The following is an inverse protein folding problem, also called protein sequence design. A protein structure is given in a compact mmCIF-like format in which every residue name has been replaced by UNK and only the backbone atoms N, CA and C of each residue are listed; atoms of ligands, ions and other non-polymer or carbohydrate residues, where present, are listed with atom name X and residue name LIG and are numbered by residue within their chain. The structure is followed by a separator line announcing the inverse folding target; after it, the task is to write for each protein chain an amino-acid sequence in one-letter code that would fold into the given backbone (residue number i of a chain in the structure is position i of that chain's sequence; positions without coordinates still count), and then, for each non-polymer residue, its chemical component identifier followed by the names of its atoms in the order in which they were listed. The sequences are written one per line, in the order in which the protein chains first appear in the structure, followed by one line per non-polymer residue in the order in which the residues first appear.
data_IF_541681719179
#
_entry.id   IF_541681719179
#
_cell.length_a   1.000
_cell.length_b   1.000
_cell.length_c   1.000
_cell.angle_alpha   90.00
_cell.angle_beta   90.00
_cell.angle_gamma   90.00
#
_symmetry.space_group_name_H-M   'P 1'
#
loop_
_entity.id
_entity.type
_entity.pdbx_description
1 polymer ?
#
# COMPACT_ATOMS: atom_id res chain seq x y z
N UNK A 1 42.53 -53.51 23.15
CA UNK A 1 42.72 -52.31 22.51
C UNK A 1 41.42 -51.81 22.51
N UNK A 2 40.82 -51.24 23.62
CA UNK A 2 41.76 -50.07 24.61
C UNK A 2 41.66 -49.04 23.87
N UNK A 3 41.04 -47.95 24.05
CA UNK A 3 40.97 -46.76 25.02
C UNK A 3 39.93 -45.57 24.70
N UNK A 4 38.85 -45.69 25.12
CA UNK A 4 38.23 -44.68 26.10
C UNK A 4 38.20 -43.17 25.21
N UNK A 5 36.82 -42.61 25.23
CA UNK A 5 36.70 -41.46 26.42
C UNK A 5 35.01 -41.50 26.76
N UNK A 6 34.68 -41.76 27.68
CA UNK A 6 33.10 -40.58 28.29
C UNK A 6 33.26 -39.19 28.36
N UNK A 7 31.99 -38.69 28.20
CA UNK A 7 31.55 -37.89 29.02
C UNK A 7 30.11 -37.22 28.05
N UNK A 8 28.92 -37.42 28.54
CA UNK A 8 27.86 -37.16 29.50
C UNK A 8 27.55 -35.74 29.15
N UNK A 9 26.04 -35.29 29.69
CA UNK A 9 25.56 -34.19 30.27
C UNK A 9 24.86 -32.84 29.31
N UNK A 10 23.94 -33.48 29.01
CA UNK A 10 22.62 -32.71 30.05
C UNK A 10 22.53 -31.41 29.16
N UNK A 11 20.85 -31.39 28.82
CA UNK A 11 19.97 -30.79 29.04
C UNK A 11 19.06 -29.22 29.15
N UNK A 12 18.20 -28.98 28.72
CA UNK A 12 17.47 -27.60 28.90
C UNK A 12 18.75 -26.42 28.26
N UNK A 13 17.39 -25.20 27.68
CA UNK A 13 16.41 -24.99 27.62
C UNK A 13 16.10 -24.33 26.60
N UNK A 14 14.78 -23.86 26.13
CA UNK A 14 14.20 -22.69 26.06
C UNK A 14 14.40 -21.51 25.25
N UNK A 15 14.18 -21.13 24.35
CA UNK A 15 12.61 -20.87 24.10
C UNK A 15 12.48 -20.13 22.94
N UNK A 16 11.81 -19.84 21.55
CA UNK A 16 11.38 -19.24 20.93
C UNK A 16 11.13 -17.92 21.31
N UNK A 17 11.47 -16.90 20.61
CA UNK A 17 11.11 -15.61 20.40
C UNK A 17 10.44 -15.29 19.06
N UNK A 18 9.33 -15.56 18.96
CA UNK A 18 8.63 -14.75 17.96
C UNK A 18 8.56 -13.65 18.61
N UNK A 19 8.98 -12.04 17.67
CA UNK A 19 8.66 -11.20 17.95
C UNK A 19 7.25 -10.48 16.92
N UNK A 20 5.98 -11.23 17.91
CA UNK A 20 5.26 -10.55 17.64
C UNK A 20 4.62 -8.96 18.21
N UNK A 21 5.10 -8.07 17.63
CA UNK A 21 4.38 -6.72 17.79
C UNK A 21 3.42 -6.49 17.39
N UNK A 22 2.18 -7.14 18.01
CA UNK A 22 1.17 -5.69 17.78
C UNK A 22 0.62 -5.66 19.08
N UNK A 23 0.79 -3.96 19.28
CA UNK A 23 0.30 -2.76 19.83
C UNK A 23 0.15 -1.93 19.29
N UNK A 24 -0.88 -0.60 19.37
CA UNK A 24 -2.23 -0.83 19.60
C UNK A 24 -2.81 -0.05 18.60
N UNK A 25 -4.17 -0.21 18.45
CA UNK A 25 -5.24 0.79 18.28
C UNK A 25 -5.13 2.01 19.29
N UNK A 26 -4.45 3.13 18.53
CA UNK A 26 -4.76 4.18 19.20
C UNK A 26 -5.54 4.79 17.98
N UNK A 27 -7.05 4.92 18.21
CA UNK A 27 -8.00 5.80 17.49
C UNK A 27 -7.58 7.32 18.20
N UNK A 28 -6.67 7.94 17.01
CA UNK A 28 -6.19 9.16 17.32
C UNK A 28 -6.99 9.88 15.76
N UNK A 29 -7.87 9.77 15.17
CA UNK A 29 -8.58 10.05 13.84
C UNK A 29 -8.12 11.41 13.57
N UNK A 30 -6.92 12.26 14.10
CA UNK A 30 -6.75 13.59 13.56
C UNK A 30 -6.66 13.34 11.47
N UNK A 31 -7.04 14.66 11.32
CA UNK A 31 -7.47 14.65 10.15
C UNK A 31 -6.47 14.80 8.96
N UNK A 32 -5.08 14.55 9.55
CA UNK A 32 -3.86 13.97 8.89
C UNK A 32 -3.76 12.96 8.43
N UNK A 33 -4.52 11.48 8.64
CA UNK A 33 -4.48 10.37 8.52
C UNK A 33 -5.57 9.78 7.29
N UNK A 34 -6.85 10.63 7.24
CA UNK A 34 -7.96 10.39 6.16
C UNK A 34 -7.57 9.86 4.78
N UNK A 35 -6.70 10.29 4.42
CA UNK A 35 -5.89 10.36 3.22
C UNK A 35 -4.96 9.69 3.33
N UNK A 36 -4.56 8.88 3.93
CA UNK A 36 -3.20 8.37 3.79
C UNK A 36 -3.68 6.47 3.79
N UNK A 37 -2.80 5.82 2.80
CA UNK A 37 -3.23 4.42 2.39
C UNK A 37 -1.91 3.60 3.13
N UNK A 38 -2.04 3.27 4.64
CA UNK A 38 -1.20 2.13 5.09
C UNK A 38 -1.33 0.82 4.34
N UNK A 39 0.30 0.39 3.92
CA UNK A 39 0.37 -0.97 3.60
C UNK A 39 0.02 -2.01 4.19
N UNK A 40 -0.29 -3.00 4.22
CA UNK A 40 -0.07 -4.03 4.93
C UNK A 40 1.03 -4.92 5.01
N UNK A 41 2.08 -4.65 4.30
CA UNK A 41 3.37 -5.58 4.29
C UNK A 41 4.01 -4.20 3.53
N UNK A 42 5.87 -4.11 4.08
CA UNK A 42 6.44 -2.91 3.36
C UNK A 42 6.43 -3.34 1.76
N UNK A 43 6.46 -1.91 0.60
CA UNK A 43 6.00 -2.37 -0.66
C UNK A 43 8.04 -1.58 -1.40
N UNK A 44 8.70 -2.58 -1.78
CA UNK A 44 9.49 -2.12 -2.86
C UNK A 44 9.58 -1.62 -4.06
N UNK A 45 10.06 -0.37 -4.53
CA UNK A 45 9.99 0.06 -5.61
C UNK A 45 11.22 0.86 -6.41
N UNK A 46 11.90 0.52 -6.83
CA UNK A 46 13.32 1.01 -7.62
C UNK A 46 13.62 0.93 -6.31
N UNK A 47 14.34 0.44 -5.86
CA UNK A 47 15.06 0.27 -4.66
C UNK A 47 14.90 0.90 -3.21
N UNK A 48 13.84 1.37 -3.31
CA UNK A 48 13.36 2.38 -2.03
C UNK A 48 11.93 1.63 -1.67
N UNK A 49 12.36 1.67 -0.35
CA UNK A 49 10.90 0.47 0.21
C UNK A 49 9.92 1.46 1.14
N UNK A 50 8.37 1.25 0.70
CA UNK A 50 7.06 2.18 1.21
C UNK A 50 6.41 1.24 2.13
N UNK A 51 6.01 2.27 3.08
CA UNK A 51 4.93 1.48 3.72
C UNK A 51 3.50 1.89 3.73
N UNK A 52 3.53 3.01 2.95
CA UNK A 52 2.28 4.15 2.60
C UNK A 52 1.75 4.87 1.54
N UNK A 53 0.78 5.42 1.13
CA UNK A 53 1.04 6.56 0.33
C UNK A 53 -0.31 7.32 1.16
N UNK A 54 0.47 8.65 0.84
CA UNK A 54 -0.08 9.99 1.03
C UNK A 54 -1.34 10.21 -0.37
N UNK A 55 -2.24 10.59 -0.15
CA UNK A 55 -3.27 10.80 -1.20
C UNK A 55 -3.91 12.31 -0.77
N UNK A 56 -3.43 12.84 0.40
CA UNK A 56 -4.75 14.13 0.92
C UNK A 56 -4.33 15.24 0.21
N UNK A 57 -3.72 15.14 -1.24
CA UNK A 57 -3.26 15.93 -2.74
C UNK A 57 -4.33 15.68 -3.28
N UNK A 58 -5.41 15.07 -3.00
CA UNK A 58 -7.00 14.71 -3.79
C UNK A 58 -7.67 16.01 -3.78
N UNK A 59 -7.76 16.39 -2.76
CA UNK A 59 -8.28 17.48 -1.94
C UNK A 59 -7.99 18.88 -3.09
N UNK A 60 -6.73 19.11 -3.63
CA UNK A 60 -6.15 20.17 -4.46
C UNK A 60 -6.89 19.58 -6.21
N UNK A 61 -7.49 19.00 -6.66
CA UNK A 61 -7.61 18.26 -7.41
C UNK A 61 -8.01 18.85 -8.01
N UNK A 62 -8.26 19.54 -9.72
CA UNK A 62 -8.76 20.30 -10.44
C UNK A 62 -9.41 19.42 -11.35
N UNK A 63 -10.58 20.04 -12.05
CA UNK A 63 -11.49 19.44 -13.21
C UNK A 63 -10.99 18.89 -14.33
N UNK A 64 -9.71 19.77 -14.60
CA UNK A 64 -8.95 19.59 -15.40
C UNK A 64 -8.09 18.70 -15.49
N UNK A 65 -7.55 18.20 -14.36
CA UNK A 65 -6.73 16.93 -13.91
C UNK A 65 -7.57 15.81 -13.92
N UNK A 66 -9.02 15.75 -13.33
CA UNK A 66 -10.29 14.81 -14.04
C UNK A 66 -10.33 14.39 -15.09
N UNK A 67 -10.30 15.24 -15.95
CA UNK A 67 -10.49 15.06 -17.66
C UNK A 67 -9.30 14.88 -17.90
N UNK A 68 -8.11 15.02 -17.72
CA UNK A 68 -6.79 14.12 -17.97
C UNK A 68 -6.73 12.96 -17.10
N UNK A 69 -7.30 12.57 -16.55
CA UNK A 69 -7.27 11.18 -16.10
C UNK A 69 -7.92 10.28 -16.74
N UNK A 70 -9.17 10.96 -16.94
CA UNK A 70 -10.22 9.95 -18.34
C UNK A 70 -9.72 10.06 -19.63
N UNK A 71 -8.94 10.96 -20.14
CA UNK A 71 -8.14 10.95 -21.28
C UNK A 71 -6.96 9.92 -21.37
N UNK A 72 -6.30 9.36 -20.24
CA UNK A 72 -5.19 8.82 -20.08
C UNK A 72 -5.57 7.09 -19.79
N UNK A 73 -7.15 7.04 -19.32
CA UNK A 73 -7.70 6.14 -19.16
C UNK A 73 -8.16 5.57 -20.20
N UNK A 74 -8.83 6.34 -21.29
CA UNK A 74 -9.02 5.90 -22.99
C UNK A 74 -8.35 5.88 -23.45
N UNK A 75 -7.26 6.41 -23.71
CA UNK A 75 -6.04 6.26 -24.51
C UNK A 75 -4.75 4.87 -23.90
N UNK A 76 -4.94 4.37 -22.53
CA UNK A 76 -4.68 3.36 -22.34
C UNK A 76 -5.83 2.34 -22.91
N UNK A 77 -6.68 2.09 -23.53
CA UNK A 77 -7.30 1.59 -24.26
C UNK A 77 -8.37 0.56 -23.30
N UNK A 78 -8.41 1.31 -21.98
CA UNK A 78 -9.53 0.56 -20.55
C UNK A 78 -10.72 1.52 -21.46
N UNK A 79 -11.84 0.64 -21.07
CA UNK A 79 -13.17 0.82 -21.33
C UNK A 79 -13.85 0.63 -19.79
N UNK A 80 -14.56 1.38 -19.14
CA UNK A 80 -15.21 0.94 -18.22
C UNK A 80 -16.47 1.91 -18.17
N UNK A 81 -18.00 1.34 -17.77
CA UNK A 81 -19.27 2.06 -17.88
C UNK A 81 -19.24 3.59 -17.06
N UNK A 82 -18.09 3.29 -16.13
CA UNK A 82 -17.97 4.38 -14.92
C UNK A 82 -16.50 4.40 -14.81
N UNK A 83 -15.89 5.38 -15.04
CA UNK A 83 -14.14 5.39 -15.01
C UNK A 83 -13.70 5.16 -13.57
N UNK A 84 -14.01 6.15 -13.01
CA UNK A 84 -14.38 6.30 -11.23
C UNK A 84 -14.56 4.94 -10.71
N UNK A 85 -15.06 4.32 -11.27
CA UNK A 85 -14.91 2.63 -10.38
C UNK A 85 -14.02 1.69 -11.01
N UNK A 86 -13.24 2.21 -11.86
CA UNK A 86 -11.75 1.55 -11.74
C UNK A 86 -10.73 1.35 -11.21
N UNK A 87 -9.88 0.47 -10.91
CA UNK A 87 -8.61 0.32 -10.50
C UNK A 87 -7.59 1.12 -11.39
N UNK A 88 -7.34 0.89 -12.69
CA UNK A 88 -6.72 1.49 -13.53
C UNK A 88 -6.80 3.62 -13.55
N UNK A 89 -8.39 3.48 -13.30
CA UNK A 89 -8.45 5.31 -13.20
C UNK A 89 -7.97 5.45 -11.88
N UNK A 90 -8.15 5.51 -10.68
CA UNK A 90 -7.60 4.96 -9.26
C UNK A 90 -6.18 4.93 -9.47
N UNK A 91 -5.51 4.17 -10.24
CA UNK A 91 -3.84 4.13 -10.40
C UNK A 91 -3.53 5.68 -10.79
N UNK A 92 -4.26 6.45 -12.05
CA UNK A 92 -3.99 7.54 -12.70
C UNK A 92 -3.79 8.65 -12.01
N UNK A 93 -4.85 9.14 -11.13
CA UNK A 93 -5.33 9.87 -9.90
C UNK A 93 -4.34 9.65 -8.94
N UNK A 94 -3.85 8.85 -8.21
CA UNK A 94 -3.21 8.46 -7.57
C UNK A 94 -1.65 8.76 -8.05
N UNK A 95 -0.98 8.55 -9.07
CA UNK A 95 0.26 9.44 -9.85
C UNK A 95 0.02 10.59 -10.21
N UNK A 96 -1.18 11.12 -10.12
CA UNK A 96 -0.98 12.95 -10.43
C UNK A 96 -1.05 13.84 -9.33
N UNK A 97 -1.80 12.52 -8.07
CA UNK A 97 -1.83 13.21 -6.71
C UNK A 97 -0.29 13.30 -5.93
N UNK A 98 0.56 12.21 -5.94
CA UNK A 98 1.27 11.74 -5.48
C UNK A 98 2.91 12.36 -6.13
N UNK A 99 2.77 12.71 -7.54
CA UNK A 99 3.73 12.68 -8.63
C UNK A 99 4.28 11.42 -8.64
N UNK A 100 4.19 10.20 -7.89
CA UNK A 100 4.85 8.60 -7.93
C UNK A 100 4.35 8.33 -9.64
N UNK A 101 5.50 7.46 -10.19
CA UNK A 101 5.80 6.99 -11.54
C UNK A 101 4.37 6.47 -11.43
N UNK A 102 3.53 6.11 -12.67
CA UNK A 102 2.61 5.00 -12.71
C UNK A 102 2.41 3.68 -12.81
N UNK A 103 4.00 3.50 -12.77
CA UNK A 103 4.28 2.03 -12.52
C UNK A 103 4.43 1.43 -11.46
N UNK A 104 4.34 2.68 -10.06
CA UNK A 104 4.34 2.67 -8.69
C UNK A 104 3.25 1.64 -8.56
N UNK A 105 2.06 2.44 -8.40
CA UNK A 105 0.53 2.05 -8.65
C UNK A 105 0.60 0.44 -9.51
N UNK A 106 1.03 0.50 -10.64
CA UNK A 106 0.70 -0.78 -11.84
C UNK A 106 1.41 -2.06 -10.63
N UNK A 107 2.16 -1.99 -10.18
CA UNK A 107 3.37 -2.67 -9.33
C UNK A 107 2.58 -2.86 -7.99
N UNK A 108 1.90 -2.30 -7.21
CA UNK A 108 1.39 -2.32 -6.13
C UNK A 108 0.43 -3.84 -5.85
N UNK A 109 0.41 -4.54 -4.87
CA UNK A 109 0.10 -5.67 -4.23
C UNK A 109 -1.75 -5.13 -4.58
N UNK A 110 -2.29 -6.12 -5.06
CA UNK A 110 -3.81 -5.65 -5.60
C UNK A 110 -4.85 -5.56 -4.26
N UNK A 111 -4.78 -5.81 -3.14
CA UNK A 111 -5.09 -5.80 -1.51
C UNK A 111 -4.47 -3.97 -1.65
N UNK A 112 -3.32 -3.49 -1.90
CA UNK A 112 -3.44 -2.04 -1.51
C UNK A 112 -3.50 -1.87 -2.43
N UNK A 113 -3.71 -1.52 -3.97
CA UNK A 113 -4.41 -0.76 -5.21
C UNK A 113 -5.71 -1.09 -4.97
N UNK A 114 -6.33 -1.28 -4.09
CA UNK A 114 -8.23 -1.78 -4.12
C UNK A 114 -8.14 -1.02 -2.66
N UNK A 115 -7.09 -0.62 -1.83
CA UNK A 115 -7.43 0.83 -0.55
C UNK A 115 -7.59 2.05 -1.76
N UNK A 116 -6.49 2.32 -2.52
CA UNK A 116 -6.59 3.41 -3.21
C UNK A 116 -7.79 3.80 -3.59
N UNK A 117 -8.21 2.56 -4.28
CA UNK A 117 -9.52 3.02 -5.48
C UNK A 117 -10.69 3.31 -4.46
N UNK A 118 -10.97 2.14 -3.23
CA UNK A 118 -11.93 2.65 -2.26
C UNK A 118 -11.89 4.06 -1.48
N UNK A 119 -10.52 4.75 -1.30
CA UNK A 119 -10.39 6.14 -0.63
C UNK A 119 -10.70 6.63 -1.92
N UNK A 120 -10.33 6.66 -2.91
CA UNK A 120 -10.95 7.40 -4.02
C UNK A 120 -12.14 7.44 -4.38
N UNK A 121 -13.04 6.26 -4.59
CA UNK A 121 -14.21 6.32 -4.41
C UNK A 121 -15.08 7.21 -3.37
N UNK A 122 -14.49 6.65 -2.08
CA UNK A 122 -15.42 7.38 -0.81
C UNK A 122 -14.93 9.17 -1.39
N UNK A 123 -13.82 9.58 -1.53
CA UNK A 123 -13.72 11.22 -1.92
C UNK A 123 -14.88 11.37 -3.02
N UNK A 124 -15.16 10.69 -4.09
CA UNK A 124 -15.50 11.27 -5.44
C UNK A 124 -17.36 11.11 -5.16
N UNK A 125 -17.72 10.73 -4.40
CA UNK A 125 -19.17 10.56 -3.87
C UNK A 125 -19.51 10.60 -2.00
N UNK A 126 -18.26 11.90 -1.87
CA UNK A 126 -18.67 11.71 -0.23
C UNK A 126 -19.84 13.58 -0.28
#
# INVERSE_FOLDING_TARGET
MDDKKQSKVKEESTDSVIEEVVDLEGEDSTEEDEYIVKFDKPFTFEGNTYQEVDLSGMEDLSTAQLKTAEKIYSKKGNASAIAEMSIAYACIVAHMVTKKPIEFFDRLPAKEGMKIKNLLIGYLYS
#
